data_IF_230509026693
#
_entry.id   IF_230509026693
#
_cell.length_a   1.000
_cell.length_b   1.000
_cell.length_c   1.000
_cell.angle_alpha   90.00
_cell.angle_beta   90.00
_cell.angle_gamma   90.00
#
_symmetry.space_group_name_H-M   'P 1'
#
loop_
_entity.id
_entity.type
_entity.pdbx_description
1 polymer ?
#
# COMPACT_ATOMS: atom_id res chain seq x y z
N UNK A 1 6.07 -1.25 -15.20
CA UNK A 1 4.90 -1.22 -16.01
C UNK A 1 4.29 0.41 -16.74
N UNK A 2 5.42 1.60 -16.20
CA UNK A 2 5.29 2.89 -16.76
C UNK A 2 6.98 3.33 -16.78
N UNK A 3 6.86 4.76 -16.81
CA UNK A 3 8.17 5.24 -17.30
C UNK A 3 9.06 5.26 -15.72
N UNK A 4 10.03 5.33 -15.59
CA UNK A 4 10.48 5.10 -14.25
C UNK A 4 10.78 6.23 -13.74
N UNK A 5 10.94 7.35 -14.33
CA UNK A 5 10.70 8.80 -14.09
C UNK A 5 9.15 9.13 -13.26
N UNK A 6 8.47 8.28 -13.69
CA UNK A 6 6.69 8.90 -13.61
C UNK A 6 6.49 7.75 -11.68
N UNK A 7 7.35 6.87 -12.13
CA UNK A 7 6.93 5.50 -10.98
C UNK A 7 7.53 5.80 -9.99
N UNK A 8 7.07 4.95 -9.09
CA UNK A 8 8.23 4.78 -7.47
C UNK A 8 8.88 3.28 -7.91
N UNK A 9 10.35 3.43 -8.12
CA UNK A 9 11.21 2.62 -8.30
C UNK A 9 11.92 1.85 -7.10
N UNK A 10 11.04 0.32 -6.75
CA UNK A 10 11.28 -0.56 -5.82
C UNK A 10 12.80 -1.31 -6.59
N UNK A 11 13.84 -1.56 -5.53
CA UNK A 11 14.88 -2.72 -5.86
C UNK A 11 14.77 -3.50 -5.24
N UNK A 12 15.17 -4.88 -5.65
CA UNK A 12 15.28 -5.62 -4.90
C UNK A 12 16.41 -7.05 -5.10
N UNK A 13 17.30 -6.70 -4.01
CA UNK A 13 18.62 -7.61 -4.78
C UNK A 13 18.47 -9.28 -3.75
N UNK A 14 19.19 -9.88 -3.77
CA UNK A 14 20.06 -11.12 -3.12
C UNK A 14 20.62 -10.98 -2.27
N UNK A 15 20.85 -11.70 -1.16
CA UNK A 15 21.84 -11.58 -0.31
C UNK A 15 22.30 -13.57 0.12
N UNK A 16 23.69 -13.40 -0.21
CA UNK A 16 23.78 -15.09 0.01
C UNK A 16 23.29 -16.10 -0.88
N UNK A 17 22.69 -16.02 -1.86
CA UNK A 17 22.78 -16.69 -3.38
C UNK A 17 24.00 -17.18 -4.18
N UNK A 18 24.11 -18.64 -4.16
CA UNK A 18 25.16 -18.70 -5.27
C UNK A 18 24.67 -18.43 -6.91
N UNK A 19 25.50 -19.08 -7.50
CA UNK A 19 25.25 -18.82 -9.08
C UNK A 19 24.37 -19.63 -9.52
N UNK A 20 24.26 -20.85 -8.42
CA UNK A 20 23.33 -22.07 -8.67
C UNK A 20 21.91 -21.88 -8.29
N UNK A 21 22.13 -20.84 -7.49
CA UNK A 21 20.29 -20.18 -6.91
C UNK A 21 19.86 -19.32 -7.09
N UNK A 22 20.29 -18.61 -8.36
CA UNK A 22 19.90 -17.59 -8.84
C UNK A 22 18.32 -17.57 -9.34
N UNK A 23 18.14 -18.42 -9.80
CA UNK A 23 17.00 -19.08 -10.26
C UNK A 23 16.03 -18.89 -8.97
N UNK A 24 16.80 -19.58 -7.92
CA UNK A 24 15.38 -19.43 -6.71
C UNK A 24 15.26 -17.87 -6.34
N UNK A 25 16.51 -17.07 -6.35
CA UNK A 25 16.39 -15.81 -5.81
C UNK A 25 15.19 -15.16 -6.08
N UNK A 26 15.06 -15.09 -8.01
CA UNK A 26 14.17 -14.51 -8.76
C UNK A 26 12.73 -14.98 -8.30
N UNK A 27 12.49 -16.33 -8.22
CA UNK A 27 10.95 -17.02 -7.19
C UNK A 27 11.20 -16.22 -5.94
N UNK A 28 11.84 -16.24 -5.26
CA UNK A 28 11.73 -15.41 -3.68
C UNK A 28 11.45 -14.37 -4.10
N UNK A 29 11.97 -13.35 -4.95
CA UNK A 29 11.82 -12.04 -5.34
C UNK A 29 10.47 -11.83 -5.99
N UNK A 30 10.10 -12.60 -6.61
CA UNK A 30 8.71 -12.33 -7.41
C UNK A 30 7.44 -13.13 -6.31
N UNK A 31 7.70 -13.54 -5.20
CA UNK A 31 7.00 -13.85 -4.51
C UNK A 31 6.67 -12.61 -3.21
N UNK A 32 7.81 -11.85 -2.85
CA UNK A 32 7.72 -10.78 -1.91
C UNK A 32 7.39 -10.09 -3.08
N UNK A 33 7.70 -9.54 -4.06
CA UNK A 33 7.52 -8.18 -4.61
C UNK A 33 5.44 -8.65 -4.76
N UNK A 34 4.56 -10.00 -5.14
CA UNK A 34 3.58 -10.08 -5.71
C UNK A 34 2.44 -9.67 -3.84
N UNK A 35 3.50 -10.44 -2.47
CA UNK A 35 3.05 -10.29 -1.54
C UNK A 35 3.03 -8.57 -1.06
N UNK A 36 4.46 -7.52 -1.57
CA UNK A 36 3.80 -6.67 -1.27
C UNK A 36 2.50 -5.92 -2.11
N UNK A 37 2.48 -6.09 -3.11
CA UNK A 37 1.15 -5.40 -4.23
C UNK A 37 -0.26 -6.05 -3.57
N UNK A 38 -0.66 -7.07 -2.83
CA UNK A 38 -1.64 -7.30 -2.42
C UNK A 38 -2.04 -6.20 -1.44
N UNK A 39 -1.02 -5.43 -0.19
CA UNK A 39 -1.82 -4.75 0.58
C UNK A 39 -1.79 -3.23 0.32
N UNK A 40 -3.31 -2.57 0.37
CA UNK A 40 -3.42 -1.20 0.59
C UNK A 40 -2.50 -0.48 1.19
N UNK A 41 -2.03 0.59 0.94
CA UNK A 41 -2.00 1.03 -0.69
C UNK A 41 -1.22 0.64 -1.74
N UNK A 42 -0.19 -0.05 -1.32
CA UNK A 42 0.83 -0.51 -2.73
C UNK A 42 -0.28 -1.30 -3.91
N UNK A 43 -1.62 -2.01 -3.84
CA UNK A 43 -2.28 -2.29 -4.56
C UNK A 43 -2.68 -1.34 -5.09
N UNK A 44 -3.18 -0.45 -4.73
CA UNK A 44 -3.88 0.65 -5.12
C UNK A 44 -2.78 1.81 -6.48
N UNK A 45 -1.57 1.87 -6.26
CA UNK A 45 -0.58 1.99 -6.60
C UNK A 45 0.31 0.91 -7.31
N UNK A 46 -0.56 -0.07 -7.95
CA UNK A 46 0.69 -1.27 -8.49
C UNK A 46 1.08 -0.27 -10.01
N UNK A 47 -0.06 0.07 -10.21
CA UNK A 47 0.61 0.88 -11.70
C UNK A 47 1.16 1.68 -12.09
N UNK A 48 1.84 2.55 -10.58
CA UNK A 48 2.98 3.72 -9.88
C UNK A 48 4.19 2.91 -9.62
N UNK A 49 4.18 1.68 -9.47
CA UNK A 49 5.05 1.22 -8.81
C UNK A 49 5.95 0.17 -9.85
N UNK A 50 7.31 0.41 -10.17
CA UNK A 50 8.05 -0.47 -10.91
C UNK A 50 8.96 -1.13 -9.65
N UNK A 51 8.52 -2.48 -9.99
CA UNK A 51 9.71 -3.34 -9.01
C UNK A 51 10.97 -3.93 -9.99
N UNK A 52 12.30 -3.84 -9.72
CA UNK A 52 13.45 -4.57 -10.51
C UNK A 52 14.24 -5.53 -9.06
N UNK A 53 14.31 -6.79 -9.92
CA UNK A 53 15.14 -7.86 -9.34
C UNK A 53 16.31 -8.08 -9.55
N UNK A 54 17.55 -7.18 -8.84
CA UNK A 54 18.98 -7.53 -9.11
C UNK A 54 19.35 -8.82 -8.74
N UNK A 55 19.88 -9.91 -9.78
CA UNK A 55 20.51 -10.57 -9.24
C UNK A 55 22.33 -10.41 -8.79
N UNK A 56 22.54 -10.80 -7.60
CA UNK A 56 23.99 -11.18 -6.97
C UNK A 56 24.74 -12.08 -6.48
N UNK A 57 25.73 -12.16 -7.38
CA UNK A 57 26.34 -13.43 -6.85
C UNK A 57 27.52 -13.93 -5.68
N UNK A 58 26.82 -14.63 -4.58
CA UNK A 58 27.66 -14.79 -3.98
C UNK A 58 28.67 -16.05 -4.02
N UNK A 59 29.55 -16.36 -2.87
CA UNK A 59 30.19 -17.41 -2.83
C UNK A 59 30.07 -18.82 -2.80
N UNK A 60 29.35 -18.14 -1.33
CA UNK A 60 28.81 -18.79 -0.27
C UNK A 60 27.11 -18.57 0.17
N UNK A 61 26.46 -19.79 0.17
CA UNK A 61 25.00 -19.63 0.12
C UNK A 61 24.71 -19.04 2.30
N UNK A 62 23.50 -18.05 2.50
CA UNK A 62 23.35 -17.91 3.99
C UNK A 62 23.73 -16.70 4.24
N UNK A 63 23.69 -16.28 5.71
CA UNK A 63 23.99 -15.20 5.78
C UNK A 63 24.84 -15.36 7.04
N UNK A 64 25.56 -14.67 7.34
CA UNK A 64 26.84 -14.46 8.51
C UNK A 64 25.87 -13.84 9.53
N UNK A 65 26.36 -14.33 11.34
CA UNK A 65 25.86 -14.13 12.05
C UNK A 65 26.35 -13.31 12.99
N UNK A 66 25.97 -12.53 13.24
CA UNK A 66 26.92 -11.04 14.18
C UNK A 66 27.62 -11.80 15.45
N UNK A 67 29.11 -11.89 15.83
CA UNK A 67 29.53 -12.49 16.72
C UNK A 67 29.40 -13.82 17.18
N UNK A 68 28.88 -14.61 16.00
CA UNK A 68 28.83 -16.16 15.92
C UNK A 68 29.95 -16.76 15.00
N UNK A 69 29.73 -17.85 14.80
CA UNK A 69 31.23 -18.67 14.18
C UNK A 69 30.70 -18.46 12.81
N UNK A 70 29.61 -18.39 11.73
CA UNK A 70 28.86 -18.43 10.87
C UNK A 70 29.29 -17.05 10.21
N UNK A 71 29.86 -17.15 9.29
CA UNK A 71 30.58 -15.70 8.65
C UNK A 71 30.28 -16.28 6.84
N UNK A 72 29.59 -16.74 5.81
CA UNK A 72 29.86 -17.06 4.68
C UNK A 72 30.36 -15.99 4.17
N UNK A 73 31.41 -15.94 2.60
CA UNK A 73 31.80 -15.05 1.95
C UNK A 73 30.49 -15.03 0.90
N UNK A 74 29.63 -13.58 1.01
CA UNK A 74 28.57 -13.73 0.31
C UNK A 74 28.44 -11.82 -0.20
N UNK A 75 27.57 -11.75 -0.88
CA UNK A 75 28.06 -10.47 -1.75
C UNK A 75 27.77 -9.29 -0.75
N UNK A 76 26.93 -8.74 0.21
CA UNK A 76 26.58 -7.83 1.01
C UNK A 76 27.55 -8.24 2.11
N UNK A 77 27.80 -9.25 2.59
CA UNK A 77 28.42 -9.27 3.57
C UNK A 77 27.31 -9.31 4.88
N UNK A 78 25.64 -9.27 4.58
CA UNK A 78 24.77 -9.40 6.03
C UNK A 78 25.06 -10.26 7.01
N UNK A 79 25.04 -9.81 7.96
CA UNK A 79 25.32 -10.87 9.33
C UNK A 79 23.66 -10.01 10.12
N UNK A 80 23.33 -11.17 10.50
CA UNK A 80 22.21 -11.07 11.35
C UNK A 80 22.58 -11.23 12.97
N UNK A 81 21.59 -10.54 13.93
CA UNK A 81 21.98 -10.43 15.48
C UNK A 81 20.66 -10.07 15.82
N UNK A 82 20.44 -11.38 16.16
CA UNK A 82 18.70 -11.31 16.79
C UNK A 82 18.01 -11.48 15.51
N UNK A 83 16.61 -10.49 15.65
CA UNK A 83 15.27 -10.55 14.39
C UNK A 83 16.36 -9.46 13.85
N UNK A 84 17.36 -8.75 13.21
CA UNK A 84 17.93 -7.79 12.76
C UNK A 84 18.94 -7.99 12.15
N UNK A 85 18.97 -7.23 10.82
CA UNK A 85 20.17 -6.93 9.54
C UNK A 85 20.57 -5.92 9.56
N UNK A 86 22.44 -6.37 9.15
CA UNK A 86 23.17 -5.28 9.47
C UNK A 86 24.00 -5.57 8.08
N UNK A 87 24.64 -4.93 7.29
CA UNK A 87 25.62 -4.47 6.51
C UNK A 87 26.82 -4.70 7.35
N UNK A 88 27.27 -5.93 7.03
CA UNK A 88 29.41 -5.75 7.29
C UNK A 88 29.92 -4.84 6.35
N UNK A 89 30.99 -5.03 6.26
CA UNK A 89 32.43 -4.57 5.60
C UNK A 89 32.15 -3.41 4.69
N UNK A 90 31.90 -4.22 3.38
CA UNK A 90 31.53 -2.83 1.98
C UNK A 90 30.24 -3.18 1.54
N UNK A 91 30.02 -3.91 2.64
CA UNK A 91 28.36 -4.46 2.10
C UNK A 91 26.73 -3.45 1.71
N UNK A 92 26.87 -2.33 2.22
CA UNK A 92 26.38 -1.22 1.91
C UNK A 92 26.71 -0.29 0.55
N UNK A 93 28.22 0.31 0.56
CA UNK A 93 28.94 0.58 -0.55
C UNK A 93 28.40 -0.25 -1.63
N UNK A 94 28.64 -1.43 -1.72
CA UNK A 94 28.43 -2.46 -3.11
C UNK A 94 26.75 -1.99 -3.64
N UNK A 95 25.98 -1.98 -2.24
CA UNK A 95 24.58 -1.88 -2.73
C UNK A 95 23.98 -0.28 -3.33
N UNK A 96 25.10 0.32 -2.65
CA UNK A 96 24.96 1.89 -3.42
C UNK A 96 25.64 2.08 -4.57
N UNK A 97 26.90 1.47 -5.00
CA UNK A 97 27.44 1.56 -6.35
C UNK A 97 26.38 0.70 -7.03
N UNK A 98 25.48 -0.80 -6.91
CA UNK A 98 24.46 -1.01 -7.88
C UNK A 98 23.62 -0.53 -7.96
N UNK A 99 23.13 0.58 -6.93
CA UNK A 99 21.89 1.62 -7.40
C UNK A 99 22.18 2.55 -8.25
N UNK A 100 23.65 3.26 -8.32
CA UNK A 100 24.27 3.90 -8.92
C UNK A 100 24.19 3.63 -10.48
N UNK A 101 24.57 2.89 -10.57
CA UNK A 101 24.65 1.77 -11.71
C UNK A 101 23.73 1.28 -12.32
N UNK A 102 21.92 0.87 -11.74
CA UNK A 102 21.04 0.76 -11.93
C UNK A 102 20.41 2.01 -12.80
N UNK A 103 20.86 3.31 -12.05
CA UNK A 103 20.31 4.69 -12.34
C UNK A 103 20.61 5.18 -13.47
N UNK A 104 22.15 4.75 -13.70
CA UNK A 104 23.01 5.47 -15.07
C UNK A 104 22.54 4.82 -15.98
N UNK A 105 22.38 3.31 -15.89
CA UNK A 105 22.54 2.71 -17.26
C UNK A 105 21.32 1.83 -17.50
N UNK A 106 20.22 1.44 -16.32
CA UNK A 106 19.06 0.25 -16.81
C UNK A 106 17.90 1.35 -16.55
N UNK A 107 17.76 2.41 -16.10
CA UNK A 107 16.31 3.11 -15.91
C UNK A 107 16.28 4.52 -16.53
N UNK A 108 15.06 5.07 -16.71
CA UNK A 108 15.11 6.19 -17.54
C UNK A 108 16.05 7.15 -17.25
N UNK A 109 16.28 8.29 -17.90
CA UNK A 109 16.96 9.27 -17.92
C UNK A 109 16.83 9.80 -16.86
N UNK A 110 17.14 10.06 -15.61
CA UNK A 110 16.66 10.98 -14.56
C UNK A 110 15.27 10.32 -13.41
N UNK A 111 15.54 9.00 -13.30
CA UNK A 111 15.08 8.05 -12.84
C UNK A 111 15.56 7.75 -11.17
N UNK A 112 15.01 6.95 -9.99
CA UNK A 112 15.83 7.41 -9.09
C UNK A 112 15.15 6.05 -8.38
N UNK A 113 16.29 5.17 -7.95
CA UNK A 113 15.24 4.14 -7.34
C UNK A 113 15.22 4.71 -5.43
N UNK A 114 14.10 4.69 -5.60
CA UNK A 114 13.18 4.52 -4.17
C UNK A 114 13.68 3.93 -2.67
N UNK A 115 13.71 2.90 -2.71
CA UNK A 115 13.65 2.54 -2.04
C UNK A 115 14.85 0.81 -2.33
N UNK A 116 15.53 0.06 -1.38
CA UNK A 116 16.25 -1.59 -1.41
C UNK A 116 15.81 -2.21 -0.78
N UNK A 117 15.14 -3.05 -0.94
CA UNK A 117 15.33 -4.64 -0.21
C UNK A 117 15.86 -5.19 -0.96
N UNK A 118 16.51 -6.22 0.37
CA UNK A 118 17.78 -7.30 0.18
C UNK A 118 16.94 -8.38 0.57
N UNK A 119 16.66 -9.37 -0.03
CA UNK A 119 16.13 -10.75 0.61
C UNK A 119 17.97 -11.77 1.13
N UNK A 120 17.41 -11.68 2.00
CA UNK A 120 18.86 -12.63 2.58
C UNK A 120 18.17 -14.97 2.78
N UNK A 121 19.34 -15.32 1.90
CA UNK A 121 18.87 -16.80 1.51
C UNK A 121 19.04 -17.70 2.70
N UNK A 122 18.28 -17.46 3.51
CA UNK A 122 17.78 -17.76 5.26
C UNK A 122 16.55 -17.92 5.25
N UNK A 123 16.01 -19.45 6.14
CA UNK A 123 15.20 -19.39 6.97
C UNK A 123 14.65 -18.89 7.99
N UNK A 124 15.92 -18.48 8.73
CA UNK A 124 15.67 -17.59 10.00
C UNK A 124 14.75 -16.56 10.08
N UNK A 125 13.87 -16.09 10.89
CA UNK A 125 12.82 -14.82 10.84
C UNK A 125 13.95 -13.77 11.75
N UNK A 126 14.32 -12.86 10.71
CA UNK A 126 14.71 -12.25 10.42
C UNK A 126 14.14 -11.05 9.50
N UNK A 127 13.77 -9.78 9.90
CA UNK A 127 13.42 -8.73 9.19
C UNK A 127 14.20 -7.25 9.97
N UNK A 128 14.43 -6.32 9.25
CA UNK A 128 14.28 -4.95 9.60
C UNK A 128 15.00 -4.05 8.17
N UNK A 129 14.73 -2.58 8.93
CA UNK A 129 14.91 -1.70 8.24
C UNK A 129 16.12 -0.52 8.50
N UNK A 130 16.96 -0.23 7.47
CA UNK A 130 18.50 0.51 7.98
C UNK A 130 17.90 1.97 7.47
N UNK A 131 18.01 2.73 7.76
CA UNK A 131 18.03 4.13 6.88
C UNK A 131 16.36 4.01 6.06
N UNK A 132 16.36 5.39 5.30
CA UNK A 132 15.50 5.70 4.49
C UNK A 132 15.40 4.80 3.24
N UNK A 133 16.46 3.82 3.13
CA UNK A 133 16.51 3.46 1.71
C UNK A 133 16.91 2.13 1.77
N UNK A 134 17.21 1.47 2.42
CA UNK A 134 17.80 -0.12 2.64
C UNK A 134 16.28 -1.08 3.51
N UNK A 135 15.70 -1.86 3.29
CA UNK A 135 15.45 -2.48 4.35
C UNK A 135 15.29 -4.52 4.16
N UNK A 136 15.81 -5.52 4.98
CA UNK A 136 16.14 -6.98 4.78
C UNK A 136 14.76 -7.63 4.83
N UNK A 137 14.38 -8.75 4.56
CA UNK A 137 13.86 -10.03 5.16
C UNK A 137 14.41 -11.12 4.45
N UNK A 138 14.11 -12.18 5.46
CA UNK A 138 14.46 -13.71 5.07
C UNK A 138 14.15 -14.04 3.93
N UNK A 139 14.35 -14.88 3.30
CA UNK A 139 13.97 -15.28 1.81
C UNK A 139 12.80 -15.96 2.11
N UNK A 140 11.96 -16.98 3.35
CA UNK A 140 10.75 -17.23 3.64
C UNK A 140 10.11 -16.73 4.77
N UNK A 141 8.68 -16.21 4.57
CA UNK A 141 8.48 -15.92 5.35
C UNK A 141 6.97 -17.36 6.63
N UNK A 142 7.16 -17.89 7.35
CA UNK A 142 6.64 -18.77 7.81
C UNK A 142 5.55 -18.68 8.02
N UNK A 143 5.24 -17.56 8.01
CA UNK A 143 4.08 -16.87 8.33
C UNK A 143 3.11 -16.41 7.49
N UNK A 144 3.64 -15.89 6.38
CA UNK A 144 3.29 -15.36 5.41
C UNK A 144 3.56 -14.51 4.08
N UNK A 145 3.91 -15.10 3.30
CA UNK A 145 4.03 -14.65 2.09
C UNK A 145 4.99 -13.15 1.05
N UNK A 146 5.57 -12.38 2.16
CA UNK A 146 6.01 -11.22 1.68
C UNK A 146 5.48 -10.16 2.88
N UNK A 147 5.03 -10.13 4.33
CA UNK A 147 4.18 -9.44 5.30
C UNK A 147 6.25 -9.13 5.72
N UNK A 148 6.76 -9.61 5.92
CA UNK A 148 8.06 -8.74 6.36
C UNK A 148 8.66 -8.02 5.74
N UNK A 149 8.55 -8.35 4.18
CA UNK A 149 9.24 -7.31 3.55
C UNK A 149 8.36 -6.14 3.40
N UNK A 150 6.76 -6.13 3.29
CA UNK A 150 6.08 -5.43 3.24
C UNK A 150 6.01 -4.52 4.45
N UNK A 151 6.37 -4.98 5.41
CA UNK A 151 6.65 -4.45 6.65
C UNK A 151 7.98 -3.14 7.03
N UNK A 152 9.02 -3.93 6.68
CA UNK A 152 10.04 -3.36 6.60
C UNK A 152 10.47 -2.76 5.08
N UNK A 153 10.06 -2.56 4.66
CA UNK A 153 10.27 -1.76 3.59
C UNK A 153 8.98 -0.55 3.65
N UNK A 154 8.02 -0.46 4.44
CA UNK A 154 7.10 0.39 4.72
C UNK A 154 8.03 1.17 6.01
N UNK A 155 8.40 1.15 6.60
CA UNK A 155 10.02 1.97 7.09
C UNK A 155 10.56 3.07 6.40
N UNK A 156 10.77 1.93 5.84
CA UNK A 156 11.43 2.57 4.15
C UNK A 156 11.19 4.22 3.61
N UNK A 157 10.01 3.51 2.98
CA UNK A 157 8.89 4.54 2.18
C UNK A 157 8.23 5.45 3.06
N UNK A 158 7.35 5.07 4.06
CA UNK A 158 6.81 5.77 4.84
C UNK A 158 7.31 6.70 6.10
N UNK A 159 8.38 6.19 6.30
CA UNK A 159 8.88 6.40 7.69
C UNK A 159 7.93 6.60 8.43
N UNK A 160 7.59 4.97 8.68
CA UNK A 160 6.65 4.85 9.37
C UNK A 160 7.82 3.87 10.87
N UNK A 161 6.94 3.92 11.72
CA UNK A 161 7.99 3.23 13.34
C UNK A 161 6.46 1.90 13.26
N UNK A 162 7.83 1.76 14.44
CA UNK A 162 7.09 0.18 15.07
C UNK A 162 5.92 0.55 15.86
N UNK A 163 4.85 0.10 15.59
CA UNK A 163 3.72 0.32 16.58
C UNK A 163 3.40 -0.10 17.77
N UNK A 164 4.46 -1.29 17.92
CA UNK A 164 4.78 -2.01 19.11
C UNK A 164 5.84 -1.93 20.13
N UNK A 165 6.65 -1.15 19.72
CA UNK A 165 8.02 -0.59 20.18
C UNK A 165 7.81 0.96 21.10
N UNK A 166 8.89 1.02 21.90
CA UNK A 166 8.80 2.23 22.91
C UNK A 166 9.84 3.49 21.94
N UNK A 167 10.28 2.90 20.71
CA UNK A 167 10.99 3.87 19.69
C UNK A 167 9.89 4.74 19.08
N UNK A 168 10.63 6.12 19.96
CA UNK A 168 9.61 7.25 19.20
C UNK A 168 9.96 7.68 17.92
N UNK A 169 10.34 7.32 16.31
CA UNK A 169 10.24 7.67 15.63
C UNK A 169 9.41 7.00 14.88
N UNK A 170 8.81 7.75 14.15
CA UNK A 170 7.44 7.86 12.62
C UNK A 170 6.64 8.83 12.58
N UNK A 171 5.92 8.64 11.39
CA UNK A 171 4.98 9.17 11.14
C UNK A 171 3.50 8.80 11.99
N UNK A 172 3.79 7.33 12.23
CA UNK A 172 2.52 6.90 12.84
C UNK A 172 2.33 7.16 13.91
N UNK A 173 3.45 7.51 14.77
CA UNK A 173 3.91 7.20 16.13
C UNK A 173 4.33 8.60 16.92
N UNK A 174 3.54 8.93 18.42
CA UNK A 174 3.46 10.17 18.91
C UNK A 174 3.89 9.85 20.14
N UNK A 175 4.51 11.17 20.69
CA UNK A 175 4.96 11.18 22.01
C UNK A 175 3.99 11.93 23.10
N UNK A 176 2.91 12.45 22.55
CA UNK A 176 1.75 12.52 23.06
C UNK A 176 0.26 12.23 23.17
N UNK A 177 -0.60 12.13 24.17
CA UNK A 177 -2.19 11.81 24.12
C UNK A 177 -3.20 12.70 24.10
N UNK A 178 -2.60 14.01 24.08
CA UNK A 178 -3.06 14.99 24.15
C UNK A 178 -4.29 15.00 21.95
N UNK A 179 -5.39 14.74 22.33
CA UNK A 179 -6.33 14.61 21.30
C UNK A 179 -6.30 15.81 19.98
N UNK A 180 -5.87 16.79 20.86
CA UNK A 180 -5.86 18.06 20.03
C UNK A 180 -4.45 18.23 19.20
N UNK A 181 -3.27 17.41 19.54
CA UNK A 181 -1.96 17.77 19.62
C UNK A 181 -1.44 16.48 18.63
N UNK A 182 -2.18 15.58 19.03
CA UNK A 182 -1.46 14.14 17.93
C UNK A 182 -1.63 14.29 16.79
N UNK A 183 -0.33 13.73 16.11
CA UNK A 183 -0.25 13.85 14.68
C UNK A 183 -1.35 13.04 13.41
N UNK A 184 -2.38 12.44 14.03
CA UNK A 184 -3.42 12.02 13.24
C UNK A 184 -4.70 12.69 13.86
N UNK A 185 -4.71 13.50 14.53
CA UNK A 185 -6.06 14.28 15.48
C UNK A 185 -7.20 14.41 14.88
N UNK A 186 -7.55 14.81 13.31
CA UNK A 186 -8.28 14.96 12.28
C UNK A 186 -8.98 13.39 11.82
N UNK A 187 -8.16 12.44 12.41
CA UNK A 187 -8.65 11.07 12.13
C UNK A 187 -9.25 10.25 13.28
N UNK A 188 -9.24 11.27 14.16
CA UNK A 188 -9.52 10.27 15.48
C UNK A 188 -11.06 10.12 15.80
N UNK A 189 -11.19 8.43 16.11
CA UNK A 189 -12.44 7.70 15.39
C UNK A 189 -12.93 7.58 14.43
N UNK A 190 -12.27 7.98 13.37
CA UNK A 190 -12.52 7.53 11.96
C UNK A 190 -12.05 6.04 11.97
N UNK A 191 -12.42 5.22 11.68
CA UNK A 191 -12.33 3.90 11.27
C UNK A 191 -11.37 3.25 12.44
N UNK A 192 -12.06 3.39 13.19
CA UNK A 192 -10.51 2.77 14.33
C UNK A 192 -9.53 3.51 14.81
N UNK A 193 -9.43 4.68 14.32
CA UNK A 193 -8.32 5.44 14.78
C UNK A 193 -8.32 5.83 16.02
N UNK A 194 -7.09 5.86 16.60
CA UNK A 194 -7.54 5.93 18.13
C UNK A 194 -6.42 6.80 18.51
N UNK A 195 -5.86 6.72 20.29
CA UNK A 195 -4.77 6.89 21.04
C UNK A 195 -4.70 5.66 21.49
N UNK A 196 -3.51 4.68 20.99
CA UNK A 196 -3.39 3.73 21.47
C UNK A 196 -2.12 3.06 22.16
N UNK A 197 -1.27 2.66 23.31
CA UNK A 197 -0.10 2.47 23.84
C UNK A 197 0.96 1.51 22.60
N UNK A 198 2.00 2.37 22.29
CA UNK A 198 2.69 1.78 21.88
C UNK A 198 4.43 0.84 22.48
N UNK A 199 3.68 0.40 23.12
CA UNK A 199 4.92 -0.30 24.09
C UNK A 199 5.13 0.27 25.55
N UNK A 200 5.25 1.37 25.67
CA UNK A 200 4.98 2.38 26.61
C UNK A 200 4.07 3.13 26.86
N UNK A 201 3.49 3.61 27.75
CA UNK A 201 2.29 4.38 28.16
C UNK A 201 2.70 5.82 27.58
N UNK A 202 3.74 6.08 27.73
CA UNK A 202 4.44 7.63 26.56
C UNK A 202 4.58 7.50 25.38
N UNK A 203 4.17 6.48 24.21
CA UNK A 203 4.44 6.72 23.32
C UNK A 203 3.31 5.82 22.60
N UNK A 204 3.00 6.45 21.85
CA UNK A 204 1.43 6.32 21.35
C UNK A 204 1.41 5.68 19.44
N UNK A 205 0.17 4.98 19.28
CA UNK A 205 0.31 5.00 17.60
C UNK A 205 -1.13 4.71 17.36
N UNK A 206 -1.78 4.84 16.78
CA UNK A 206 -2.98 4.86 15.97
C UNK A 206 -4.18 4.01 15.88
N UNK A 207 -3.70 2.83 15.81
CA UNK A 207 -4.63 1.79 15.98
C UNK A 207 -4.07 0.73 16.81
N UNK A 208 -4.67 0.10 16.83
CA UNK A 208 -4.48 -1.35 17.56
C UNK A 208 -4.41 -3.53 16.30
N UNK A 209 -4.96 -2.48 15.50
CA UNK A 209 -4.59 -3.42 14.33
C UNK A 209 -3.86 -2.55 13.33
N UNK A 210 -2.43 -3.00 13.31
CA UNK A 210 -2.05 -2.41 11.97
C UNK A 210 -0.98 -3.34 11.81
N UNK A 211 -0.17 -3.33 10.10
CA UNK A 211 0.59 -3.89 9.60
C UNK A 211 2.01 -3.78 10.44
N UNK A 212 2.17 -2.45 11.01
CA UNK A 212 3.33 -1.56 11.76
C UNK A 212 3.30 -2.12 13.32
N UNK A 213 2.23 -2.81 13.35
CA UNK A 213 2.02 -3.35 14.72
C UNK A 213 2.10 -5.03 14.68
N UNK A 214 1.19 -5.76 14.00
CA UNK A 214 1.20 -7.32 13.94
C UNK A 214 1.19 -7.39 12.45
N UNK A 215 2.54 -8.22 12.19
CA UNK A 215 2.40 -8.63 10.57
C UNK A 215 0.99 -9.33 10.54
N UNK A 216 0.61 -10.00 9.08
CA UNK A 216 -1.11 -10.35 8.58
C UNK A 216 -1.98 -9.33 8.93
N UNK A 217 -2.02 -8.38 9.20
CA UNK A 217 -2.79 -7.47 9.65
C UNK A 217 -2.43 -5.99 8.45
N UNK A 218 -3.81 -5.59 7.87
CA UNK A 218 -3.99 -4.28 6.81
C UNK A 218 -3.55 -3.52 7.69
N UNK A 219 -2.98 -2.26 6.80
CA UNK A 219 -2.11 -0.94 7.43
C UNK A 219 -3.59 -0.55 7.76
N UNK A 220 -3.25 0.21 9.09
CA UNK A 220 -4.37 1.51 9.67
C UNK A 220 -4.34 2.37 8.61
N UNK A 221 -5.61 3.61 8.66
CA UNK A 221 -5.57 4.49 8.11
C UNK A 221 -4.43 5.76 8.05
N UNK A 222 -3.62 5.78 9.18
CA UNK A 222 -2.95 6.39 9.14
C UNK A 222 -2.04 6.03 8.57
N UNK A 223 -1.03 4.97 8.97
CA UNK A 223 -0.51 4.12 7.87
C UNK A 223 -0.35 4.38 6.20
N UNK A 224 -1.49 3.79 5.57
CA UNK A 224 -2.03 3.96 4.50
C UNK A 224 -1.96 5.01 3.76
N UNK A 225 -2.12 6.71 4.46
CA UNK A 225 -2.08 7.86 4.33
C UNK A 225 -0.94 7.96 3.97
N UNK A 226 -0.23 7.92 4.95
CA UNK A 226 1.43 8.30 4.63
C UNK A 226 2.38 7.40 3.67
N UNK A 227 1.84 6.62 2.96
CA UNK A 227 2.67 5.50 1.97
C UNK A 227 2.08 6.21 1.00
N UNK A 228 0.70 6.93 1.07
CA UNK A 228 0.25 6.64 -0.19
C UNK A 228 1.09 8.55 -0.61
N UNK A 229 1.09 9.36 0.08
CA UNK A 229 1.64 10.73 0.21
C UNK A 229 2.96 10.20 -0.17
N UNK A 230 3.93 9.17 0.50
CA UNK A 230 5.88 9.16 0.22
C UNK A 230 5.72 8.28 -1.96
N UNK A 231 4.57 7.69 -1.93
CA UNK A 231 4.45 6.86 -3.35
C UNK A 231 4.03 8.28 -4.51
N UNK A 232 3.20 9.04 -4.12
CA UNK A 232 2.49 9.61 -4.84
C UNK A 232 3.42 11.52 -5.04
N UNK A 233 4.16 11.37 -4.35
CA UNK A 233 4.69 12.78 -3.89
C UNK A 233 6.07 12.88 -3.74
N UNK A 234 6.96 12.21 -4.36
CA UNK A 234 8.35 12.25 -4.38
C UNK A 234 8.81 12.98 -5.08
N UNK A 235 10.06 13.95 -5.25
CA UNK A 235 11.00 14.98 -5.67
C UNK A 235 10.95 14.11 -7.64
N UNK A 236 10.68 12.76 -7.97
CA UNK A 236 11.32 12.24 -8.56
C UNK A 236 9.83 11.24 -9.18
N UNK A 237 8.90 11.33 -9.03
CA UNK A 237 7.59 10.59 -9.13
C UNK A 237 6.67 11.91 -9.42
N UNK A 238 6.34 11.38 -10.82
CA UNK A 238 5.04 12.15 -10.82
C UNK A 238 4.02 12.43 -10.31
N UNK A 239 3.23 13.62 -10.00
CA UNK A 239 1.84 14.00 -9.35
C UNK A 239 0.81 13.05 -10.06
N UNK A 240 0.56 12.12 -9.99
CA UNK A 240 -0.80 11.58 -10.25
C UNK A 240 -2.29 11.83 -9.66
N UNK A 241 -1.97 12.02 -8.54
CA UNK A 241 -3.12 12.01 -7.80
C UNK A 241 -3.36 13.24 -7.20
N UNK A 242 -4.22 14.00 -6.96
CA UNK A 242 -4.39 15.23 -6.46
C UNK A 242 -4.67 15.40 -5.03
N UNK A 243 -5.37 14.11 -4.50
CA UNK A 243 -6.05 13.62 -3.17
C UNK A 243 -6.50 12.44 -3.12
N UNK A 244 -5.45 12.23 -1.72
CA UNK A 244 -5.61 10.63 -1.56
C UNK A 244 -7.27 10.73 -0.34
N UNK A 245 -7.47 9.78 -0.90
CA UNK A 245 -9.18 9.17 0.04
C UNK A 245 -9.47 8.26 0.50
N UNK A 246 -9.05 8.32 2.17
CA UNK A 246 -9.51 7.17 2.93
C UNK A 246 -10.89 5.95 2.47
N UNK A 247 -10.74 4.84 2.50
CA UNK A 247 -12.34 4.44 2.08
C UNK A 247 -13.03 4.70 3.29
N UNK A 248 -14.16 5.27 2.22
CA UNK A 248 -15.56 6.15 2.94
C UNK A 248 -16.30 4.63 4.44
N UNK A 249 -16.59 5.72 5.64
CA UNK A 249 -17.55 4.64 6.16
C UNK A 249 -18.63 5.40 6.29
N UNK A 250 -19.77 4.68 6.62
CA UNK A 250 -21.36 5.22 6.94
C UNK A 250 -21.38 4.67 8.42
N UNK A 251 -22.02 5.61 8.76
CA UNK A 251 -22.04 5.69 10.59
C UNK A 251 -23.48 6.30 10.83
N UNK A 252 -23.97 5.53 12.31
CA UNK A 252 -24.57 6.09 13.26
C UNK A 252 -23.94 7.12 13.91
N UNK A 253 -24.25 8.43 14.04
CA UNK A 253 -23.28 9.59 14.77
C UNK A 253 -23.89 9.13 16.40
N UNK A 254 -22.58 9.22 17.57
CA UNK A 254 -23.24 9.00 18.47
C UNK A 254 -23.46 7.77 19.26
N UNK A 255 -23.46 6.67 18.77
CA UNK A 255 -23.82 5.59 18.44
C UNK A 255 -22.17 4.70 18.51
N UNK A 256 -21.82 4.30 20.00
CA UNK A 256 -20.54 3.00 20.56
C UNK A 256 -20.91 2.29 19.55
N UNK A 257 -21.94 1.71 18.85
CA UNK A 257 -21.88 0.24 17.78
C UNK A 257 -22.14 0.95 16.32
N UNK A 258 -22.06 2.22 16.50
CA UNK A 258 -23.06 2.46 14.85
C UNK A 258 -21.92 2.28 13.85
N UNK A 259 -21.36 2.07 13.60
CA UNK A 259 -20.48 1.41 12.01
C UNK A 259 -21.48 0.68 11.76
N UNK A 260 -22.26 0.48 10.60
CA UNK A 260 -22.56 -0.27 9.43
C UNK A 260 -21.89 -1.04 8.86
N UNK A 261 -21.70 -2.36 9.50
CA UNK A 261 -20.61 -3.26 9.22
C UNK A 261 -20.32 -3.46 7.35
N UNK A 262 -18.92 -4.01 7.56
CA UNK A 262 -18.70 -3.76 6.11
C UNK A 262 -18.60 -4.98 5.08
N UNK A 263 -19.21 -6.01 5.53
CA UNK A 263 -19.35 -7.19 4.77
C UNK A 263 -19.91 -6.67 2.79
N UNK A 264 -19.73 -7.69 2.31
CA UNK A 264 -20.09 -6.92 0.51
C UNK A 264 -21.46 -6.75 0.79
N UNK A 265 -22.13 -6.79 0.86
CA UNK A 265 -23.42 -6.34 0.75
C UNK A 265 -24.13 -4.57 1.64
N UNK A 266 -23.13 -4.54 2.44
CA UNK A 266 -22.95 -3.19 3.78
C UNK A 266 -23.80 -1.85 3.44
N UNK A 267 -23.86 -1.76 2.32
CA UNK A 267 -24.35 -0.61 1.76
C UNK A 267 -26.05 -0.68 1.97
N UNK A 268 -26.72 -2.05 2.30
CA UNK A 268 -27.68 -2.11 1.83
C UNK A 268 -28.62 -2.27 2.84
N UNK A 269 -29.92 -1.82 3.39
CA UNK A 269 -30.57 -1.95 4.75
C UNK A 269 -31.32 -3.55 4.89
N UNK A 270 -30.79 -3.95 5.66
CA UNK A 270 -31.63 -5.47 5.56
C UNK A 270 -31.57 -5.73 7.19
N UNK A 271 -32.85 -6.87 7.44
CA UNK A 271 -33.29 -6.88 8.65
C UNK A 271 -32.70 -7.01 10.16
N UNK A 272 -31.19 -7.05 9.60
CA UNK A 272 -30.08 -6.94 10.80
C UNK A 272 -29.73 -5.50 11.49
N UNK A 273 -30.05 -4.72 10.78
CA UNK A 273 -29.35 -3.00 10.07
C UNK A 273 -30.71 -1.98 10.32
N UNK A 274 -31.72 -2.55 9.93
CA UNK A 274 -32.76 -1.53 9.51
C UNK A 274 -33.37 -0.94 11.12
N UNK A 275 -33.45 -1.68 11.87
CA UNK A 275 -34.01 -1.60 13.47
C UNK A 275 -33.24 -0.14 14.09
N UNK A 276 -31.38 -0.70 13.63
CA UNK A 276 -30.53 0.37 13.91
C UNK A 276 -30.61 1.67 13.19
N UNK A 277 -30.83 1.36 11.92
CA UNK A 277 -30.92 3.10 10.91
C UNK A 277 -32.25 3.77 11.45
N UNK A 278 -33.75 2.83 11.56
CA UNK A 278 -34.74 3.97 11.34
C UNK A 278 -34.89 4.52 12.29
N UNK A 279 -35.21 5.97 12.12
CA UNK A 279 -35.43 6.95 12.95
C UNK A 279 -34.20 7.55 13.42
N UNK A 280 -32.95 7.43 12.74
CA UNK A 280 -31.58 7.80 13.49
C UNK A 280 -30.88 8.76 12.30
N UNK A 281 -29.85 9.64 12.03
CA UNK A 281 -29.21 10.24 11.54
C UNK A 281 -28.02 9.21 11.40
N UNK A 282 -28.16 8.93 9.65
CA UNK A 282 -26.76 8.43 9.08
C UNK A 282 -25.66 9.46 8.27
N UNK A 283 -24.57 8.75 8.62
CA UNK A 283 -23.24 9.83 8.32
C UNK A 283 -22.82 8.98 7.48
N UNK A 284 -22.55 9.34 6.49
CA UNK A 284 -21.20 9.41 5.14
C UNK A 284 -19.91 10.11 5.09
N UNK A 285 -18.87 9.30 5.71
CA UNK A 285 -17.39 9.66 6.17
C UNK A 285 -16.34 9.39 5.53
N UNK A 286 -15.24 10.67 5.30
CA UNK A 286 -14.47 9.81 4.81
C UNK A 286 -12.91 11.15 5.66
N UNK A 287 -11.98 10.67 5.31
CA UNK A 287 -10.68 11.55 5.70
C UNK A 287 -10.02 11.51 4.39
N UNK A 288 -9.32 12.89 3.91
CA UNK A 288 -8.46 13.25 2.47
C UNK A 288 -7.45 13.89 3.00
N UNK A 289 -6.60 13.72 2.01
CA UNK A 289 -5.18 14.19 2.39
C UNK A 289 -5.07 14.57 0.93
N UNK A 290 -4.47 16.63 0.99
CA UNK A 290 -4.20 16.66 -0.56
C UNK A 290 -3.23 16.59 -0.87
N UNK A 291 -2.18 16.63 -2.22
CA UNK A 291 -1.38 15.69 -1.95
C UNK A 291 -0.44 16.60 -3.02
N UNK A 292 -0.71 18.10 -3.24
CA UNK A 292 -0.28 19.05 -4.27
C UNK A 292 -1.21 20.41 -3.45
N UNK A 293 0.02 21.49 -4.14
CA UNK A 293 0.28 22.92 -3.61
C UNK A 293 -1.11 23.44 -4.24
N UNK A 294 -1.98 22.95 -4.60
CA UNK A 294 -3.43 23.92 -4.85
C UNK A 294 -4.23 23.29 -3.93
N UNK A 295 -5.06 24.36 -3.56
CA UNK A 295 -6.59 23.66 -3.11
C UNK A 295 -7.30 22.77 -4.26
N UNK A 296 -8.20 22.09 -3.35
CA UNK A 296 -8.83 20.84 -3.95
C UNK A 296 -10.26 21.81 -3.31
N UNK A 297 -11.07 21.53 -4.21
CA UNK A 297 -12.47 21.83 -4.54
C UNK A 297 -13.34 20.09 -4.59
N UNK A 298 -13.64 19.55 -3.29
CA UNK A 298 -14.35 18.49 -3.40
C UNK A 298 -15.93 18.40 -2.88
N UNK A 299 -16.72 17.54 -3.29
CA UNK A 299 -18.04 17.40 -3.50
C UNK A 299 -18.21 15.78 -2.93
N UNK A 300 -19.12 16.10 -1.96
CA UNK A 300 -19.54 14.59 -1.31
C UNK A 300 -20.85 14.44 -0.96
N UNK A 301 -21.57 13.40 -1.71
CA UNK A 301 -23.06 13.07 -1.68
C UNK A 301 -23.17 12.07 -1.17
N UNK A 302 -24.69 11.77 -0.69
CA UNK A 302 -25.01 10.56 0.35
C UNK A 302 -26.12 10.71 0.03
N UNK A 303 -26.93 9.58 -0.71
CA UNK A 303 -28.38 9.19 -0.75
C UNK A 303 -28.57 7.41 -0.41
N UNK A 304 -30.02 8.08 -0.32
CA UNK A 304 -30.37 6.28 -0.24
C UNK A 304 -31.27 6.07 -1.37
N UNK A 305 -31.14 4.86 -1.83
CA UNK A 305 -31.48 4.39 -2.58
C UNK A 305 -33.08 3.10 -2.82
N UNK A 306 -34.01 3.46 -2.64
CA UNK A 306 -35.04 1.89 -2.84
C UNK A 306 -34.66 1.08 -3.68
N UNK A 307 -35.52 -0.04 -3.13
CA UNK A 307 -35.39 -1.31 -4.61
C UNK A 307 -36.34 -0.91 -5.57
N UNK A 308 -36.82 -0.22 -5.74
CA UNK A 308 -37.42 0.13 -7.04
C UNK A 308 -36.81 1.70 -7.56
N UNK A 309 -35.08 1.98 -7.11
CA UNK A 309 -34.42 2.93 -7.88
C UNK A 309 -34.97 4.11 -7.38
N UNK A 310 -36.33 4.34 -6.70
CA UNK A 310 -36.54 5.65 -6.39
C UNK A 310 -35.18 6.45 -5.37
N UNK A 311 -34.55 8.09 -5.30
CA UNK A 311 -34.30 8.56 -4.29
C UNK A 311 -34.78 8.70 -2.81
N UNK A 312 -34.97 8.05 -2.16
CA UNK A 312 -34.99 8.67 -0.92
C UNK A 312 -34.85 9.51 0.22
N UNK A 313 -33.45 9.84 0.22
CA UNK A 313 -33.29 10.44 0.77
C UNK A 313 -31.62 10.96 -0.21
N UNK A 314 -31.63 12.46 -0.56
CA UNK A 314 -30.52 12.99 -0.90
C UNK A 314 -29.53 13.79 -0.33
N UNK A 315 -28.51 14.61 -0.01
CA UNK A 315 -27.82 15.43 0.29
C UNK A 315 -26.45 15.37 -0.42
N UNK A 316 -26.10 16.94 0.21
CA UNK A 316 -24.83 17.46 -0.98
C UNK A 316 -24.06 17.76 0.11
N UNK A 317 -22.56 17.82 0.04
CA UNK A 317 -22.02 18.87 1.27
C UNK A 317 -20.42 19.28 0.20
N UNK A 318 -20.07 20.72 -0.04
CA UNK A 318 -19.20 20.70 -0.66
C UNK A 318 -17.61 21.17 0.61
N UNK A 319 -16.46 21.00 -0.32
CA UNK A 319 -15.31 21.32 0.92
C UNK A 319 -14.34 22.03 -0.05
N UNK A 320 -13.56 22.80 0.52
CA UNK A 320 -12.53 23.42 0.08
C UNK A 320 -10.92 22.86 0.93
N UNK A 321 -10.54 21.51 0.45
CA UNK A 321 -8.87 20.87 1.18
C UNK A 321 -7.84 22.24 0.94
N UNK A 322 -7.12 22.34 2.02
CA UNK A 322 -6.19 23.35 1.98
C UNK A 322 -4.89 22.75 0.96
N UNK A 323 -4.33 23.29 0.26
CA UNK A 323 -3.06 23.13 -0.25
C UNK A 323 -1.61 22.58 0.60
N UNK A 324 -1.17 21.67 0.16
CA UNK A 324 0.06 20.84 0.92
C UNK A 324 1.28 21.91 0.59
N UNK A 325 1.07 22.52 1.24
CA UNK A 325 2.20 23.89 1.20
C UNK A 325 3.60 23.34 1.97
N UNK A 326 3.64 22.23 3.20
CA UNK A 326 4.70 22.00 4.37
C UNK A 326 4.41 20.28 4.02
N UNK A 327 5.35 19.75 3.27
CA UNK A 327 5.82 18.51 2.95
C UNK A 327 5.84 18.02 4.57
N UNK A 328 6.43 18.26 5.43
CA UNK A 328 6.74 18.03 6.59
C UNK A 328 5.48 17.98 7.21
N UNK A 329 4.67 18.52 7.32
CA UNK A 329 3.52 19.22 8.01
C UNK A 329 2.37 18.97 7.15
N UNK A 330 2.05 17.59 7.27
CA UNK A 330 0.67 17.04 5.79
C UNK A 330 -0.69 17.45 6.42
N UNK A 331 -0.76 17.51 8.21
CA UNK A 331 -1.76 17.84 8.69
C UNK A 331 -2.70 19.06 8.35
N UNK A 332 -2.15 19.96 7.90
CA UNK A 332 -2.55 21.54 7.46
C UNK A 332 -3.64 21.16 6.27
N UNK A 333 -2.55 20.14 5.56
CA UNK A 333 -3.62 19.40 4.00
C UNK A 333 -4.63 18.71 3.85
N UNK A 334 -4.55 18.24 5.22
CA UNK A 334 -5.86 16.94 5.61
C UNK A 334 -7.26 17.80 6.18
N UNK A 335 -8.19 16.47 5.78
CA UNK A 335 -9.50 17.06 5.99
C UNK A 335 -10.45 15.96 6.18
N UNK A 336 -11.02 16.25 7.24
CA UNK A 336 -12.44 15.02 7.48
C UNK A 336 -13.67 15.87 6.78
N UNK A 337 -14.08 14.91 5.89
CA UNK A 337 -15.60 15.29 4.84
C UNK A 337 -16.83 14.38 5.79
N UNK A 338 -17.78 15.15 5.89
CA UNK A 338 -18.90 14.53 6.07
C UNK A 338 -20.10 14.90 5.71
N UNK A 339 -20.88 14.18 5.59
CA UNK A 339 -22.76 14.38 5.24
C UNK A 339 -23.41 13.23 6.07
N UNK A 340 -24.78 14.43 6.68
CA UNK A 340 -25.29 13.25 7.41
C UNK A 340 -26.83 13.77 7.00
N UNK A 341 -27.61 13.08 6.58
CA UNK A 341 -28.81 12.47 6.52
C UNK A 341 -29.82 12.44 7.46
N UNK A 342 -30.45 13.32 8.40
CA UNK A 342 -30.49 13.48 9.72
C UNK A 342 -32.56 12.76 9.61
N UNK A 343 -32.07 12.10 11.02
CA UNK A 343 -33.26 11.23 11.18
C UNK A 343 -34.27 10.17 10.17
N UNK A 344 -33.72 9.77 9.46
CA UNK A 344 -34.05 8.90 8.42
C UNK A 344 -35.16 7.52 8.86
N UNK A 345 -36.27 7.72 7.82
CA UNK A 345 -37.31 6.97 8.44
C UNK A 345 -37.74 6.15 7.03
N UNK A 346 -38.46 5.43 7.50
CA UNK A 346 -39.31 4.46 6.14
C UNK A 346 -38.49 3.64 5.42
N UNK A 347 -37.28 3.12 5.98
CA UNK A 347 -36.07 2.66 5.33
C UNK A 347 -36.95 0.82 5.64
N UNK A 348 -36.42 0.50 4.27
CA UNK A 348 -36.85 -0.99 4.42
C UNK A 348 -35.56 -2.16 3.81
N UNK A 349 -35.61 -3.38 4.25
CA UNK A 349 -34.63 -4.12 3.59
C UNK A 349 -34.68 -3.91 2.13
N UNK A 350 -33.50 -3.78 1.40
CA UNK A 350 -32.93 -3.93 0.19
C UNK A 350 -33.08 -2.52 -0.22
N UNK A 351 -32.75 -1.47 0.59
CA UNK A 351 -32.54 -0.31 -0.16
C UNK A 351 -30.85 0.59 0.46
N UNK A 352 -30.63 1.11 -0.51
CA UNK A 352 -29.13 0.94 -0.79
C UNK A 352 -28.60 2.88 0.01
N UNK A 353 -27.74 2.49 0.41
CA UNK A 353 -27.24 3.70 0.77
C UNK A 353 -25.81 3.97 0.10
N UNK A 354 -25.74 5.18 -0.84
CA UNK A 354 -24.47 5.23 -1.90
C UNK A 354 -24.18 6.81 -1.00
N UNK A 355 -22.59 6.61 -1.43
CA UNK A 355 -21.94 7.75 -0.87
C UNK A 355 -20.95 8.00 -2.31
N UNK A 356 -20.86 9.16 -2.14
CA UNK A 356 -19.54 9.56 -3.69
C UNK A 356 -18.96 10.77 -3.05
N UNK A 357 -17.53 10.90 -3.48
CA UNK A 357 -16.54 11.29 -3.41
C UNK A 357 -16.28 12.06 -4.48
N UNK A 358 -16.60 13.81 -4.51
CA UNK A 358 -16.19 14.05 -6.49
C UNK A 358 -15.11 15.39 -6.49
N UNK A 359 -14.17 15.35 -7.24
CA UNK A 359 -13.71 16.36 -7.83
C UNK A 359 -14.64 17.13 -8.37
N UNK A 360 -15.07 18.65 -7.79
CA UNK A 360 -16.00 19.69 -8.62
C UNK A 360 -15.25 19.95 -9.93
N UNK A 361 -13.76 19.92 -9.91
CA UNK A 361 -13.20 20.79 -10.82
C UNK A 361 -13.18 19.94 -12.11
N UNK A 362 -12.82 18.98 -12.23
CA UNK A 362 -12.88 18.01 -13.15
C UNK A 362 -14.06 16.87 -13.07
N UNK A 363 -15.04 17.11 -12.49
CA UNK A 363 -16.27 16.07 -12.17
C UNK A 363 -16.13 14.21 -11.79
N UNK A 364 -15.00 14.18 -11.51
CA UNK A 364 -14.03 13.03 -11.14
C UNK A 364 -14.40 11.89 -10.19
N UNK A 365 -15.31 11.47 -10.34
CA UNK A 365 -15.53 10.03 -9.01
C UNK A 365 -14.42 9.99 -8.02
N UNK A 366 -13.69 10.41 -7.25
CA UNK A 366 -12.53 10.06 -6.44
C UNK A 366 -12.74 8.37 -5.59
N UNK A 367 -13.55 9.11 -4.83
CA UNK A 367 -13.96 7.22 -4.31
C UNK A 367 -15.43 7.26 -4.10
N UNK A 368 -16.12 5.90 -3.76
CA UNK A 368 -17.64 6.10 -3.85
C UNK A 368 -17.55 4.94 -2.62
N UNK A 369 -18.69 4.07 -2.28
CA UNK A 369 -19.04 3.27 -1.47
C UNK A 369 -19.46 1.87 -2.11
N UNK A 370 -19.58 2.05 -3.67
CA UNK A 370 -20.15 0.65 -4.08
C UNK A 370 -19.09 0.10 -4.73
N UNK A 371 -17.91 1.19 -4.65
CA UNK A 371 -16.81 0.78 -5.57
C UNK A 371 -15.66 0.19 -4.04
N UNK A 372 -15.95 0.57 -2.95
CA UNK A 372 -14.59 -0.14 -2.29
C UNK A 372 -14.96 -1.52 -2.01
N UNK A 373 -16.51 -2.04 -2.76
CA UNK A 373 -15.74 -3.79 -2.88
C UNK A 373 -15.88 -3.97 -4.35
N UNK A 374 -14.52 -3.11 -4.76
CA UNK A 374 -14.60 -3.62 -6.48
C UNK A 374 -13.48 -4.80 -6.33
N UNK A 375 -14.42 -5.50 -7.11
CA UNK A 375 -14.44 -7.25 -7.36
C UNK A 375 -12.77 -7.27 -7.85
N UNK A 376 -11.44 -7.48 -7.55
CA UNK A 376 -10.32 -7.53 -8.61
C UNK A 376 -10.30 -9.25 -9.39
N UNK A 377 -10.52 -8.71 -10.27
CA UNK A 377 -10.01 -10.13 -11.18
C UNK A 377 -8.72 -10.07 -11.85
N UNK A 378 -8.37 -11.28 -11.09
CA UNK A 378 -7.29 -12.45 -11.39
C UNK A 378 -6.46 -12.51 -12.65
N UNK A 379 -5.81 -12.10 -13.27
CA UNK A 379 -5.48 -12.18 -14.97
C UNK A 379 -4.32 -13.00 -15.01
N UNK A 380 -4.39 -14.03 -15.00
CA UNK A 380 -3.12 -15.09 -15.66
C UNK A 380 -2.57 -14.57 -17.19
N UNK A 381 -1.55 -14.27 -17.35
CA UNK A 381 -0.93 -13.88 -18.52
C UNK A 381 0.23 -15.38 -18.43
N UNK A 382 -0.14 -15.64 -19.83
CA UNK A 382 0.89 -16.70 -20.35
C UNK A 382 1.15 -16.18 -21.68
N UNK A 383 2.78 -16.49 -21.82
CA UNK A 383 3.29 -16.11 -23.15
C UNK A 383 3.26 -17.43 -23.53
N UNK A 384 2.70 -17.44 -25.17
CA UNK A 384 2.48 -18.36 -26.05
C UNK A 384 2.76 -18.31 -27.33
N UNK A 385 3.81 -19.29 -27.95
CA UNK A 385 4.02 -19.27 -29.09
C UNK A 385 3.28 -19.74 -30.37
N UNK A 386 3.01 -19.08 -30.89
CA UNK A 386 2.44 -19.43 -32.17
C UNK A 386 2.46 -20.22 -33.57
N UNK A 387 2.60 -21.47 -33.54
CA UNK A 387 3.22 -22.41 -34.53
C UNK A 387 2.68 -22.29 -35.98
N UNK A 388 3.45 -22.37 -36.83
CA UNK A 388 3.32 -21.99 -38.49
C UNK A 388 1.74 -23.22 -38.73
N UNK A 389 1.15 -24.05 -37.62
CA UNK A 389 0.19 -24.87 -37.86
C UNK A 389 -1.24 -24.45 -37.24
N UNK A 390 -0.86 -23.31 -36.61
CA UNK A 390 -1.96 -22.08 -36.01
C UNK A 390 -1.97 -22.84 -34.43
N UNK A 391 -1.24 -24.21 -33.41
CA UNK A 391 -1.12 -24.37 -32.59
C UNK A 391 -0.33 -23.37 -31.98
N UNK A 392 -0.36 -23.78 -30.61
CA UNK A 392 0.08 -22.67 -29.70
C UNK A 392 0.30 -23.31 -28.42
N UNK A 393 1.80 -22.90 -27.90
CA UNK A 393 2.69 -23.70 -26.82
C UNK A 393 2.98 -22.75 -26.47
N UNK A 394 3.61 -23.12 -25.61
CA UNK A 394 4.26 -22.29 -24.29
C UNK A 394 5.82 -21.47 -24.29
N UNK A 395 5.75 -20.07 -24.53
CA UNK A 395 7.43 -19.76 -24.58
C UNK A 395 8.05 -20.59 -23.34
N UNK A 396 9.23 -21.45 -23.77
CA UNK A 396 10.21 -22.15 -22.93
C UNK A 396 10.71 -20.77 -22.12
N UNK A 397 10.47 -21.54 -20.68
CA UNK A 397 11.59 -20.61 -19.69
C UNK A 397 10.57 -19.44 -19.36
N UNK A 398 9.27 -19.11 -19.51
CA UNK A 398 8.75 -18.32 -18.93
C UNK A 398 7.57 -18.48 -18.14
N UNK A 399 7.50 -18.41 -17.20
CA UNK A 399 6.43 -18.49 -16.04
C UNK A 399 5.13 -17.58 -16.24
N UNK A 400 3.44 -18.08 -15.96
CA UNK A 400 2.84 -17.44 -15.98
C UNK A 400 2.69 -16.42 -14.73
N UNK A 401 2.46 -15.37 -15.51
CA UNK A 401 2.46 -14.06 -14.33
C UNK A 401 0.81 -13.79 -13.96
N UNK A 402 0.70 -13.73 -12.47
CA UNK A 402 -0.52 -13.20 -12.56
C UNK A 402 -0.86 -11.54 -11.74
N UNK A 403 -1.74 -10.97 -12.56
CA UNK A 403 -1.43 -9.63 -11.76
C UNK A 403 -3.47 -9.85 -11.38
N UNK A 404 -3.10 -8.59 -10.93
CA UNK A 404 -4.94 -8.43 -9.97
C UNK A 404 -4.83 -6.92 -10.90
N UNK A 405 -5.90 -7.25 -11.78
CA UNK A 405 -6.89 -6.01 -12.29
C UNK A 405 -8.45 -5.54 -11.58
N UNK A 406 -8.57 -4.46 -11.70
CA UNK A 406 -9.91 -3.79 -10.75
C UNK A 406 -11.15 -4.76 -12.10
N UNK A 407 -11.96 -4.82 -11.34
CA UNK A 407 -13.22 -5.41 -12.58
C UNK A 407 -13.80 -4.61 -12.97
N UNK A 408 -13.80 -4.60 -14.52
CA UNK A 408 -14.50 -3.76 -15.27
C UNK A 408 -13.60 -1.98 -15.74
N UNK A 409 -12.12 -2.71 -15.34
CA UNK A 409 -11.25 -1.56 -15.69
C UNK A 409 -10.33 -2.11 -16.81
N UNK A 410 -9.74 -0.92 -17.62
CA UNK A 410 -9.02 -1.34 -19.00
C UNK A 410 -7.43 -1.64 -18.34
N UNK A 411 -6.90 -2.99 -19.02
CA UNK A 411 -5.86 -2.73 -18.46
C UNK A 411 -5.01 -3.13 -19.70
N UNK A 412 -4.00 -2.73 -19.74
CA UNK A 412 -2.83 -2.48 -20.79
C UNK A 412 -1.57 -3.19 -20.48
N UNK A 413 -1.39 -4.38 -21.06
CA UNK A 413 -0.81 -5.58 -21.23
C UNK A 413 0.64 -5.36 -22.34
N UNK A 414 1.77 -4.97 -21.71
CA UNK A 414 3.06 -5.23 -22.63
C UNK A 414 3.56 -6.12 -22.50
N UNK A 415 4.05 -6.74 -23.52
CA UNK A 415 4.66 -7.56 -23.74
C UNK A 415 6.67 -7.45 -23.19
N UNK A 416 6.85 -8.36 -22.79
CA UNK A 416 8.22 -8.24 -22.48
C UNK A 416 9.46 -8.41 -23.95
N UNK A 417 10.51 -7.61 -24.26
CA UNK A 417 11.07 -8.22 -25.17
C UNK A 417 11.44 -9.76 -24.74
N UNK A 418 11.04 -10.73 -25.47
CA UNK A 418 11.63 -11.83 -25.32
C UNK A 418 12.89 -12.21 -26.52
N UNK A 419 13.81 -12.33 -26.32
CA UNK A 419 14.95 -12.76 -26.83
C UNK A 419 14.95 -13.49 -28.48
N UNK A 420 14.49 -13.26 -29.50
CA UNK A 420 14.21 -14.39 -30.69
C UNK A 420 12.92 -14.66 -30.89
N UNK A 421 11.55 -13.66 -30.31
CA UNK A 421 10.66 -13.81 -30.54
C UNK A 421 10.05 -12.16 -31.12
N UNK A 422 9.03 -12.16 -31.36
CA UNK A 422 8.17 -11.09 -32.19
C UNK A 422 7.02 -10.72 -31.01
N UNK A 423 6.87 -9.96 -30.37
CA UNK A 423 4.98 -9.82 -30.34
C UNK A 423 4.02 -9.46 -31.13
N UNK A 424 3.61 -10.59 -31.68
CA UNK A 424 2.17 -9.84 -32.59
C UNK A 424 1.25 -9.61 -31.61
N UNK A 425 0.71 -8.02 -31.84
CA UNK A 425 -0.60 -6.99 -31.51
C UNK A 425 -1.86 -7.96 -32.15
N UNK A 426 -2.63 -8.70 -30.91
CA UNK A 426 -3.69 -9.05 -31.18
C UNK A 426 -4.75 -7.85 -30.94
#
# INVERSE_FOLDING_TARGET
TGDDKENFVIVIMGEGYTREQQEQFLKDATAKAQGLLKWSPYKEYSDRINIYAVQTVSNETGVGVMYGESNPDTYFHVQAFGKSCYFAKDGEDKARALRAELESRYLDTGAAVGTIHIICNTTANIGSSSNALFSFSANSDENEQGDVMTHEISHSIGRLGDEYDKKMQGENISDTSDPDKIKWHKMLGFRGIGITAAGTETVFAPSRVCMMRDLGNPFCEVCKMELARRLNNRDYVSRQASVYVCDPEITIPHSRTGTLDRDSDQYRIDETNITKANGKDLEFRTVVQNMVDAKQHLKITFRIIGADHTVKYEKEETYTVPPLSNWYDPDAARESLSVTLPAVTGLVSGDRLEGKIIDEDTGKILADNQTAGQAWSTVTIRYMLQNEDGTETTVPDTAPATVYVPKNSAYTLRSPDLYGYTDRKS
#
